data_IF_617865958048
#
_entry.id   IF_617865958048
#
_cell.length_a   1.000
_cell.length_b   1.000
_cell.length_c   1.000
_cell.angle_alpha   90.00
_cell.angle_beta   90.00
_cell.angle_gamma   90.00
#
_symmetry.space_group_name_H-M   'P 1'
#
loop_
_entity.id
_entity.type
_entity.pdbx_description
1 polymer ?
#
# COMPACT_ATOMS: atom_id res chain seq x y z
N UNK A 1 -3.29 15.40 23.18
CA UNK A 1 -3.58 15.20 22.22
C UNK A 1 -2.19 13.98 21.90
N UNK A 2 -2.49 12.98 21.18
CA UNK A 2 -1.32 12.18 21.37
C UNK A 2 -0.44 12.12 19.65
N UNK A 3 0.14 13.44 19.36
CA UNK A 3 1.06 13.62 18.16
C UNK A 3 2.05 12.33 18.11
N UNK A 4 2.57 11.60 17.25
CA UNK A 4 3.61 10.59 16.90
C UNK A 4 5.09 11.96 17.01
N UNK A 5 5.90 11.59 17.51
CA UNK A 5 6.92 11.88 16.99
C UNK A 5 7.78 11.74 15.37
N UNK A 6 8.20 11.74 14.60
CA UNK A 6 8.84 11.34 13.54
C UNK A 6 10.00 10.80 13.52
N UNK A 7 10.54 11.72 13.97
CA UNK A 7 12.08 10.58 14.53
C UNK A 7 11.86 9.79 15.31
N UNK A 8 11.45 9.83 16.07
CA UNK A 8 11.04 8.89 17.08
C UNK A 8 10.58 7.31 16.49
N UNK A 9 9.48 7.33 15.41
CA UNK A 9 9.15 6.45 14.28
C UNK A 9 10.27 6.04 13.63
N UNK A 10 10.89 6.78 12.87
CA UNK A 10 11.87 6.35 12.28
C UNK A 10 12.94 5.73 12.68
N UNK A 11 13.39 6.77 14.02
CA UNK A 11 14.50 5.61 14.87
C UNK A 11 14.12 4.13 15.44
N UNK A 12 12.83 3.94 15.80
CA UNK A 12 11.82 2.70 16.08
C UNK A 12 12.10 1.82 14.57
N UNK A 13 11.83 1.72 13.45
CA UNK A 13 11.81 1.56 12.58
C UNK A 13 13.13 0.94 12.27
N UNK A 14 13.79 1.76 12.26
CA UNK A 14 15.10 1.79 11.79
C UNK A 14 16.09 0.74 12.80
N UNK A 15 16.16 0.71 13.94
CA UNK A 15 16.59 -0.09 14.84
C UNK A 15 15.82 -1.63 15.39
N UNK A 16 14.61 -1.41 15.13
CA UNK A 16 14.30 -2.89 15.04
C UNK A 16 14.01 -3.59 13.68
N UNK A 17 14.45 -3.03 12.61
CA UNK A 17 14.99 -3.70 11.03
C UNK A 17 16.15 -4.21 11.48
N UNK A 18 17.09 -2.97 12.29
CA UNK A 18 18.47 -3.77 12.38
C UNK A 18 18.63 -5.35 13.32
N UNK A 19 17.72 -5.39 13.87
CA UNK A 19 17.53 -6.33 15.42
C UNK A 19 17.22 -7.41 14.72
N UNK A 20 16.06 -7.60 13.86
CA UNK A 20 15.12 -8.13 13.24
C UNK A 20 15.65 -8.60 11.55
N UNK A 21 17.31 -8.28 11.59
CA UNK A 21 17.62 -8.01 9.92
C UNK A 21 17.20 -9.42 9.08
N UNK A 22 17.49 -10.55 9.45
CA UNK A 22 17.59 -11.60 8.61
C UNK A 22 16.16 -12.10 8.95
N UNK A 23 15.23 -12.24 9.89
CA UNK A 23 14.26 -12.46 9.78
C UNK A 23 13.25 -11.62 8.43
N UNK A 24 13.48 -10.17 8.01
CA UNK A 24 13.35 -9.02 7.27
C UNK A 24 13.73 -9.70 6.03
N UNK A 25 15.10 -9.87 5.85
CA UNK A 25 15.63 -10.13 4.44
C UNK A 25 14.66 -11.75 4.25
N UNK A 26 14.21 -12.41 5.24
CA UNK A 26 13.55 -13.82 4.15
C UNK A 26 12.31 -13.28 4.21
N UNK A 27 11.60 -12.39 4.54
CA UNK A 27 10.06 -11.56 4.00
C UNK A 27 10.52 -11.55 2.94
N UNK A 28 11.78 -10.38 2.71
CA UNK A 28 11.63 -9.61 1.19
C UNK A 28 12.09 -10.58 0.02
N UNK A 29 12.78 -11.77 0.35
CA UNK A 29 12.77 -12.51 -0.52
C UNK A 29 11.74 -13.84 -1.08
N UNK A 30 11.17 -13.68 0.60
CA UNK A 30 9.22 -14.47 -0.31
C UNK A 30 8.95 -13.68 -0.81
N UNK A 31 8.50 -12.39 -0.62
CA UNK A 31 8.00 -11.03 -1.26
C UNK A 31 8.40 -11.15 -2.77
N UNK A 32 9.66 -11.14 -2.68
CA UNK A 32 10.19 -11.07 -4.17
C UNK A 32 10.08 -12.26 -5.08
N UNK A 33 9.63 -13.43 -4.41
CA UNK A 33 9.17 -14.96 -5.60
C UNK A 33 7.68 -14.58 -5.58
N UNK A 34 6.99 -13.93 -4.76
CA UNK A 34 5.75 -14.01 -4.54
C UNK A 34 5.27 -12.76 -5.53
N UNK A 35 6.43 -11.68 -6.05
CA UNK A 35 5.58 -10.40 -6.71
C UNK A 35 6.18 -10.62 -8.22
N UNK A 36 7.79 -11.23 -8.71
CA UNK A 36 8.06 -11.36 -9.63
C UNK A 36 8.13 -12.67 -10.27
N UNK A 37 7.69 -13.65 -9.35
CA UNK A 37 7.89 -15.32 -9.87
C UNK A 37 7.34 -15.53 -11.22
N UNK A 38 5.97 -14.98 -10.77
CA UNK A 38 4.88 -15.28 -12.05
C UNK A 38 5.35 -14.38 -13.48
N UNK A 39 5.59 -12.69 -12.98
CA UNK A 39 5.92 -11.80 -14.47
C UNK A 39 7.14 -12.72 -15.10
N UNK A 40 8.22 -13.47 -14.63
CA UNK A 40 9.49 -13.91 -15.09
C UNK A 40 8.86 -15.51 -15.64
N UNK A 41 7.90 -15.78 -15.01
CA UNK A 41 7.04 -16.97 -16.15
C UNK A 41 6.35 -16.53 -17.33
N UNK A 42 6.08 -15.34 -17.37
CA UNK A 42 4.93 -14.77 -18.22
C UNK A 42 5.84 -14.16 -19.41
N UNK A 43 7.03 -13.38 -19.13
CA UNK A 43 7.90 -13.03 -20.18
C UNK A 43 8.59 -14.51 -20.97
N UNK A 44 8.89 -15.20 -20.36
CA UNK A 44 9.23 -16.56 -21.69
C UNK A 44 7.91 -16.51 -22.70
N UNK A 45 6.88 -16.45 -22.08
CA UNK A 45 5.68 -16.25 -23.70
C UNK A 45 5.95 -15.01 -24.10
N UNK A 46 6.51 -13.58 -23.72
CA UNK A 46 6.18 -12.38 -24.49
C UNK A 46 6.33 -12.94 -26.02
N UNK A 47 6.67 -13.52 -26.56
CA UNK A 47 7.17 -13.18 -27.95
C UNK A 47 6.45 -14.50 -28.90
N UNK A 48 5.49 -15.50 -28.15
CA UNK A 48 5.18 -16.75 -28.38
C UNK A 48 3.50 -15.98 -28.26
N UNK A 49 2.69 -16.63 -30.03
CA UNK A 49 1.40 -15.67 -30.03
C UNK A 49 1.30 -17.35 -29.05
N UNK A 50 0.24 -16.80 -28.17
CA UNK A 50 -0.02 -18.51 -27.27
C UNK A 50 -1.83 -18.97 -27.86
N UNK A 51 -1.94 -19.95 -28.00
CA UNK A 51 -3.52 -20.35 -28.15
C UNK A 51 -4.57 -19.72 -27.08
N UNK A 52 -5.67 -19.36 -27.57
CA UNK A 52 -6.45 -18.70 -26.71
C UNK A 52 -6.76 -19.58 -25.44
N UNK A 53 -6.93 -21.07 -25.19
CA UNK A 53 -6.89 -21.97 -24.27
C UNK A 53 -6.26 -21.39 -23.48
N UNK A 54 -4.67 -21.04 -23.59
CA UNK A 54 -3.54 -20.88 -22.91
C UNK A 54 -3.90 -19.60 -22.37
N UNK A 55 -4.03 -18.20 -22.95
CA UNK A 55 -4.38 -17.13 -22.04
C UNK A 55 -5.42 -17.10 -21.55
N UNK A 56 -6.14 -18.21 -21.64
CA UNK A 56 -7.49 -17.96 -20.32
C UNK A 56 -7.09 -18.22 -19.78
N UNK A 57 -6.16 -19.60 -19.88
CA UNK A 57 -5.38 -20.09 -18.34
C UNK A 57 -4.58 -19.31 -17.94
N UNK A 58 -3.60 -18.35 -18.41
CA UNK A 58 -3.28 -17.66 -17.60
C UNK A 58 -3.78 -16.16 -17.03
N UNK A 59 -5.16 -15.98 -17.72
CA UNK A 59 -6.09 -14.92 -17.22
C UNK A 59 -6.38 -15.23 -15.67
N UNK A 60 -6.72 -16.50 -15.41
CA UNK A 60 -7.15 -17.14 -14.61
C UNK A 60 -6.29 -17.33 -13.09
N UNK A 61 -4.95 -18.11 -14.07
CA UNK A 61 -3.85 -17.81 -12.78
C UNK A 61 -3.51 -16.53 -12.48
N UNK A 62 -3.78 -15.55 -13.05
CA UNK A 62 -3.38 -14.45 -12.60
C UNK A 62 -4.58 -14.04 -11.31
N UNK A 63 -6.33 -14.54 -11.23
CA UNK A 63 -6.85 -14.39 -10.42
C UNK A 63 -6.16 -14.61 -9.38
N UNK A 64 -5.91 -16.27 -9.11
CA UNK A 64 -5.21 -16.97 -8.46
C UNK A 64 -4.16 -16.28 -7.66
N UNK A 65 -3.41 -15.48 -8.30
CA UNK A 65 -2.18 -15.05 -8.17
C UNK A 65 -2.46 -13.42 -7.41
N UNK A 66 -3.18 -13.08 -7.66
CA UNK A 66 -3.87 -11.50 -7.04
C UNK A 66 -4.09 -12.15 -5.63
N UNK A 67 -5.08 -13.03 -5.71
CA UNK A 67 -5.66 -13.49 -4.17
C UNK A 67 -4.58 -13.74 -3.24
N UNK A 68 -3.54 -14.44 -3.55
CA UNK A 68 -2.33 -14.85 -2.89
C UNK A 68 -1.65 -13.73 -2.52
N UNK A 69 -1.66 -12.36 -3.82
CA UNK A 69 -0.61 -11.12 -3.23
C UNK A 69 -1.57 -10.82 -1.90
N UNK A 70 -2.61 -10.91 -2.16
CA UNK A 70 -3.46 -10.15 -0.78
C UNK A 70 -3.38 -11.21 0.74
N UNK A 71 -3.33 -12.16 0.70
CA UNK A 71 -3.27 -13.29 1.59
C UNK A 71 -1.73 -12.96 2.16
N UNK A 72 -0.91 -12.61 1.71
CA UNK A 72 0.33 -12.47 2.09
C UNK A 72 0.51 -10.52 2.52
N UNK A 73 -0.03 -9.56 1.71
CA UNK A 73 0.08 -8.31 2.11
C UNK A 73 -0.66 -8.46 3.68
N UNK A 74 -1.71 -9.22 4.00
CA UNK A 74 -2.52 -9.45 4.98
C UNK A 74 -1.13 -10.30 6.43
N UNK A 75 -0.49 -11.28 5.77
CA UNK A 75 0.43 -11.74 6.77
C UNK A 75 1.26 -10.80 7.01
N UNK A 76 1.78 -9.39 6.16
CA UNK A 76 2.74 -8.67 6.35
C UNK A 76 2.62 -7.86 7.24
N UNK A 77 0.90 -7.46 7.11
CA UNK A 77 0.79 -6.37 8.63
C UNK A 77 0.85 -6.86 9.57
N UNK A 78 0.21 -8.53 9.81
CA UNK A 78 0.30 -9.06 11.14
C UNK A 78 1.82 -8.81 11.73
N UNK A 79 2.38 -9.51 10.41
CA UNK A 79 4.03 -9.54 11.21
C UNK A 79 4.80 -8.61 11.29
N UNK A 80 4.54 -7.24 10.94
CA UNK A 80 4.83 -6.12 11.25
C UNK A 80 4.16 -5.55 12.89
N UNK A 81 3.09 -5.93 12.83
CA UNK A 81 2.61 -6.02 13.96
C UNK A 81 3.01 -6.46 15.20
N UNK A 82 3.26 -7.36 15.06
CA UNK A 82 3.38 -8.57 16.15
C UNK A 82 5.13 -7.55 16.22
N UNK A 83 6.21 -7.63 15.62
CA UNK A 83 7.78 -7.30 15.60
C UNK A 83 7.57 -5.56 16.62
N UNK A 84 6.32 -4.77 16.06
CA UNK A 84 5.84 -3.43 16.76
C UNK A 84 5.49 -3.69 18.08
N UNK A 85 4.55 -4.56 18.31
CA UNK A 85 4.32 -4.85 19.78
C UNK A 85 5.31 -5.96 20.55
N UNK A 86 6.24 -6.42 20.11
CA UNK A 86 7.68 -6.88 21.06
C UNK A 86 7.37 -8.70 20.83
N UNK A 87 6.45 -8.47 20.07
CA UNK A 87 6.42 -10.50 19.91
C UNK A 87 7.04 -11.27 18.53
N UNK A 88 7.75 -12.28 19.21
CA UNK A 88 8.43 -12.91 18.21
C UNK A 88 7.32 -13.49 17.09
N UNK A 89 7.81 -12.97 15.95
CA UNK A 89 6.92 -13.64 14.44
C UNK A 89 7.75 -14.49 13.48
N UNK A 90 7.20 -15.22 13.38
CA UNK A 90 8.22 -16.23 12.35
C UNK A 90 7.68 -16.39 10.87
N UNK A 91 8.53 -16.55 9.83
CA UNK A 91 7.96 -16.59 8.42
C UNK A 91 6.58 -17.54 8.03
N UNK A 92 5.97 -18.12 9.14
CA UNK A 92 4.63 -18.93 9.11
C UNK A 92 3.57 -17.91 8.93
N UNK A 93 3.82 -17.01 9.91
CA UNK A 93 2.98 -15.89 10.26
C UNK A 93 2.45 -15.36 8.86
N UNK A 94 3.57 -15.22 8.09
CA UNK A 94 2.86 -14.25 6.56
C UNK A 94 2.17 -15.29 5.82
N UNK A 95 2.37 -16.64 5.95
CA UNK A 95 0.78 -17.54 5.92
C UNK A 95 -0.06 -17.48 6.20
N UNK A 96 -0.57 -16.54 7.58
CA UNK A 96 -1.82 -16.56 8.29
C UNK A 96 -2.39 -15.49 8.22
N UNK A 97 -4.02 -15.16 8.65
CA UNK A 97 -4.77 -14.70 9.17
C UNK A 97 -5.75 -14.54 7.39
N UNK A 98 -5.95 -16.02 6.91
CA UNK A 98 -7.31 -15.85 5.88
C UNK A 98 -8.41 -15.74 6.24
N UNK A 99 -8.89 -15.78 7.42
CA UNK A 99 -10.08 -15.55 7.75
C UNK A 99 -10.18 -13.46 7.74
N UNK A 100 -9.41 -13.06 7.08
CA UNK A 100 -9.58 -11.75 6.90
C UNK A 100 -9.51 -11.26 5.61
N UNK A 101 -9.21 -12.50 4.75
CA UNK A 101 -9.37 -12.37 3.13
C UNK A 101 -10.14 -11.40 2.32
N UNK A 102 -11.84 -12.21 2.55
CA UNK A 102 -12.93 -11.62 2.14
C UNK A 102 -12.78 -10.01 2.57
N UNK A 103 -12.29 -9.62 3.88
CA UNK A 103 -12.57 -8.28 4.43
C UNK A 103 -11.42 -7.59 3.49
N UNK A 104 -10.03 -7.62 3.52
CA UNK A 104 -9.31 -6.94 3.01
C UNK A 104 -9.50 -7.01 1.86
N UNK A 105 -9.81 -8.09 0.74
CA UNK A 105 -10.10 -7.43 -0.46
C UNK A 105 -10.95 -6.46 -0.88
N UNK A 106 -12.21 -6.82 -0.18
CA UNK A 106 -13.25 -6.12 -0.31
C UNK A 106 -13.40 -4.53 -0.25
N UNK A 107 -12.12 -4.01 1.36
CA UNK A 107 -11.36 -2.93 1.89
C UNK A 107 -10.73 -2.64 0.28
N UNK A 108 -9.87 -3.42 0.53
CA UNK A 108 -8.79 -2.40 -0.71
C UNK A 108 -9.45 -2.14 -2.40
N UNK A 109 -10.70 -3.20 -2.68
CA UNK A 109 -11.68 -2.81 -3.65
C UNK A 109 -12.13 -1.71 -3.54
N UNK A 110 -13.11 -1.27 -2.44
CA UNK A 110 -13.57 0.00 -2.47
C UNK A 110 -12.79 1.04 -2.41
N UNK A 111 -11.48 0.55 -1.50
CA UNK A 111 -10.66 1.90 -1.80
C UNK A 111 -9.87 2.01 -3.25
N UNK A 112 -9.51 1.00 -3.99
CA UNK A 112 -9.55 1.12 -5.85
C UNK A 112 -10.62 1.69 -6.40
N UNK A 113 -11.73 1.39 -6.31
CA UNK A 113 -13.04 1.83 -6.86
C UNK A 113 -12.98 2.66 -7.37
N UNK A 114 -12.81 3.28 -5.60
CA UNK A 114 -13.28 5.42 -5.63
C UNK A 114 -12.41 6.19 -6.97
N UNK A 115 -11.38 5.51 -6.56
CA UNK A 115 -9.94 5.88 -7.14
C UNK A 115 -10.48 5.79 -8.98
N UNK A 116 -10.91 4.72 -9.10
CA UNK A 116 -10.84 5.12 -10.51
C UNK A 116 -12.32 5.07 -10.71
N UNK A 117 -12.81 5.09 -10.35
CA UNK A 117 -14.31 6.15 -10.58
C UNK A 117 -13.94 7.84 -10.76
N UNK A 118 -13.44 8.09 -9.94
CA UNK A 118 -12.39 9.66 -9.80
C UNK A 118 -11.99 10.19 -11.10
N UNK A 119 -10.90 9.06 -11.30
CA UNK A 119 -10.20 9.08 -12.64
C UNK A 119 -10.97 8.90 -14.03
N UNK A 120 -11.94 7.89 -14.59
CA UNK A 120 -13.16 7.81 -15.01
C UNK A 120 -13.91 9.19 -15.30
N UNK A 121 -14.73 9.61 -14.28
CA UNK A 121 -15.37 10.84 -14.68
C UNK A 121 -14.33 11.80 -15.38
N UNK A 122 -13.53 11.82 -14.62
CA UNK A 122 -12.23 13.67 -14.77
C UNK A 122 -11.78 13.02 -16.23
N UNK A 123 -11.27 11.79 -16.53
CA UNK A 123 -10.44 10.97 -18.32
C UNK A 123 -12.13 11.65 -18.74
N UNK A 124 -13.23 10.74 -18.77
CA UNK A 124 -14.69 11.13 -19.30
C UNK A 124 -14.76 13.12 -19.90
N UNK A 125 -14.17 13.65 -18.42
CA UNK A 125 -14.20 14.94 -18.61
C UNK A 125 -13.60 15.83 -20.10
N UNK A 126 -12.49 15.21 -19.71
CA UNK A 126 -10.93 15.71 -20.30
C UNK A 126 -11.62 15.50 -21.56
N UNK A 127 -11.93 14.60 -22.18
CA UNK A 127 -12.24 13.79 -23.28
C UNK A 127 -13.52 14.60 -24.17
N UNK A 128 -14.84 15.11 -23.12
CA UNK A 128 -15.78 15.86 -23.73
C UNK A 128 -15.19 17.34 -24.04
N UNK A 129 -14.40 17.99 -23.00
CA UNK A 129 -14.05 19.14 -23.35
C UNK A 129 -13.49 19.57 -24.55
N UNK A 130 -11.94 18.22 -24.71
CA UNK A 130 -11.19 18.28 -26.09
C UNK A 130 -12.23 18.06 -27.54
N UNK A 131 -13.03 17.31 -27.57
CA UNK A 131 -13.83 17.37 -28.06
C UNK A 131 -14.79 18.21 -29.07
N UNK A 132 -15.49 18.70 -27.98
CA UNK A 132 -16.50 19.58 -27.93
C UNK A 132 -16.00 21.47 -27.74
N UNK A 133 -14.97 21.52 -26.82
CA UNK A 133 -15.12 22.92 -26.41
C UNK A 133 -13.63 23.51 -27.28
N UNK A 134 -13.65 25.22 -27.65
CA UNK A 134 -11.94 25.03 -28.17
C UNK A 134 -11.05 25.05 -27.16
N UNK A 135 -9.85 24.79 -28.02
CA UNK A 135 -8.59 24.02 -27.51
C UNK A 135 -7.84 25.11 -26.19
N UNK A 136 -7.94 26.20 -26.02
CA UNK A 136 -7.99 27.22 -24.83
C UNK A 136 -8.60 26.62 -23.69
N UNK A 137 -9.88 25.91 -23.89
CA UNK A 137 -10.72 26.09 -22.47
C UNK A 137 -9.62 24.56 -22.48
N UNK A 138 -9.58 23.49 -23.17
CA UNK A 138 -8.91 22.03 -22.66
C UNK A 138 -7.91 22.28 -21.89
N UNK A 139 -6.77 23.61 -22.79
CA UNK A 139 -5.57 23.82 -21.76
C UNK A 139 -5.91 24.27 -20.20
N UNK A 140 -6.77 25.11 -19.71
CA UNK A 140 -7.34 25.69 -18.76
C UNK A 140 -7.73 24.35 -17.65
N UNK A 141 -8.22 23.56 -18.79
CA UNK A 141 -9.15 22.35 -17.77
C UNK A 141 -7.81 21.48 -17.01
N UNK A 142 -6.70 21.13 -18.45
CA UNK A 142 -5.69 20.28 -17.73
C UNK A 142 -4.86 20.97 -17.05
N UNK A 143 -4.66 22.81 -16.59
CA UNK A 143 -3.63 23.39 -16.08
C UNK A 143 -4.40 23.29 -14.48
N UNK A 144 -5.48 23.07 -14.45
CA UNK A 144 -6.58 23.53 -13.15
C UNK A 144 -6.87 22.01 -12.49
N UNK A 145 -7.38 21.18 -13.36
CA UNK A 145 -7.93 19.93 -12.97
C UNK A 145 -6.75 18.79 -12.54
N UNK A 146 -5.37 18.88 -13.29
CA UNK A 146 -4.90 17.77 -12.90
C UNK A 146 -4.35 18.00 -11.81
N UNK A 147 -3.87 19.35 -11.26
CA UNK A 147 -2.80 19.55 -9.77
C UNK A 147 -4.09 18.82 -8.82
N UNK A 148 -5.49 19.29 -9.55
CA UNK A 148 -6.66 19.47 -8.27
C UNK A 148 -6.56 17.94 -7.96
N UNK A 149 -7.01 16.74 -8.79
CA UNK A 149 -6.53 15.68 -8.70
C UNK A 149 -5.53 14.89 -8.24
N UNK A 150 -4.37 15.19 -8.47
CA UNK A 150 -3.34 15.09 -7.56
C UNK A 150 -3.08 15.35 -6.21
N UNK A 151 -3.18 16.40 -5.96
CA UNK A 151 -3.57 17.28 -4.45
C UNK A 151 -5.17 16.07 -3.70
N UNK A 152 -5.75 15.76 -4.34
CA UNK A 152 -6.61 15.00 -3.90
C UNK A 152 -6.27 13.61 -3.91
N UNK A 153 -5.62 13.14 -4.63
CA UNK A 153 -5.03 11.50 -4.42
C UNK A 153 -4.34 11.69 -3.82
N UNK A 154 -3.74 12.54 -3.29
CA UNK A 154 -2.41 12.54 -1.86
C UNK A 154 -3.17 12.23 -0.52
N UNK A 155 -4.42 13.50 -0.46
CA UNK A 155 -4.95 13.07 0.64
C UNK A 155 -5.65 12.42 0.59
N UNK A 156 -6.18 11.47 -0.23
CA UNK A 156 -6.92 9.96 -0.22
C UNK A 156 -5.75 8.73 0.36
N UNK A 157 -5.13 8.57 -0.36
CA UNK A 157 -3.76 7.61 0.01
C UNK A 157 -3.13 8.09 1.47
N UNK A 158 -3.16 9.53 1.93
CA UNK A 158 -2.63 9.36 3.48
C UNK A 158 -3.46 9.49 4.37
N UNK A 159 -4.98 9.90 4.02
CA UNK A 159 -5.87 9.26 5.18
C UNK A 159 -6.14 7.98 5.26
N UNK A 160 -5.96 7.39 4.30
CA UNK A 160 -6.64 5.66 4.33
C UNK A 160 -5.63 4.98 4.01
N UNK A 161 -4.31 4.79 4.43
CA UNK A 161 -3.38 4.15 4.33
C UNK A 161 -3.27 2.77 5.39
N UNK A 162 -3.99 3.02 6.52
CA UNK A 162 -4.16 2.47 8.15
C UNK A 162 -5.54 1.88 7.36
N UNK A 163 -6.54 1.91 6.58
CA UNK A 163 -7.74 0.88 6.52
C UNK A 163 -6.71 -0.51 6.29
N UNK A 164 -6.28 -1.45 5.84
CA UNK A 164 -6.35 -2.19 5.80
C UNK A 164 -5.32 -2.67 7.03
N UNK A 165 -4.65 -1.86 7.62
CA UNK A 165 -4.24 -2.31 9.40
C UNK A 165 -5.11 -2.65 10.15
N UNK A 166 -6.47 -1.70 10.12
CA UNK A 166 -7.69 -1.64 10.96
C UNK A 166 -8.61 -2.43 10.97
N UNK A 167 -8.84 -3.29 9.55
CA UNK A 167 -9.59 -4.67 8.72
C UNK A 167 -8.61 -5.56 9.57
N UNK A 168 -7.85 -5.61 9.90
CA UNK A 168 -6.72 -6.76 10.55
C UNK A 168 -6.99 -6.74 11.94
N UNK A 169 -6.16 -5.68 12.32
CA UNK A 169 -5.72 -5.75 14.22
C UNK A 169 -7.23 -5.77 14.56
N UNK A 170 -8.10 -4.77 14.23
CA UNK A 170 -9.49 -4.83 14.71
C UNK A 170 -10.62 -5.51 14.20
N UNK A 171 -10.29 -6.43 13.21
CA UNK A 171 -11.46 -6.90 12.54
C UNK A 171 -12.55 -6.20 12.05
N UNK A 172 -12.37 -4.76 11.88
CA UNK A 172 -13.40 -4.20 11.18
C UNK A 172 -14.12 -4.04 9.66
N UNK A 173 -15.51 -4.01 9.71
CA UNK A 173 -15.91 -4.06 8.10
C UNK A 173 -14.94 -3.42 7.40
N UNK A 174 -15.24 -3.37 6.28
CA UNK A 174 -14.67 -2.30 5.22
C UNK A 174 -15.04 -1.04 5.11
N UNK A 175 -15.88 -0.82 5.19
CA UNK A 175 -16.14 1.02 5.46
C UNK A 175 -15.74 1.50 6.46
N UNK A 176 -16.77 0.73 7.49
CA UNK A 176 -15.94 1.00 8.87
C UNK A 176 -14.36 1.35 9.00
N UNK A 177 -13.71 0.67 8.30
CA UNK A 177 -12.06 0.80 8.89
C UNK A 177 -11.74 1.71 7.94
N UNK A 178 -12.43 1.78 6.58
CA UNK A 178 -12.16 3.38 6.03
C UNK A 178 -12.35 4.36 6.37
N UNK A 179 -13.62 4.07 6.94
CA UNK A 179 -14.50 5.72 7.71
C UNK A 179 -13.39 6.01 9.33
N UNK A 180 -12.81 4.68 10.09
CA UNK A 180 -11.95 4.88 10.78
C UNK A 180 -10.47 5.31 10.73
N UNK A 181 -9.97 4.62 9.57
CA UNK A 181 -8.94 5.33 9.18
C UNK A 181 -8.80 6.72 9.08
N UNK A 182 -10.04 7.44 8.40
CA UNK A 182 -9.76 8.62 8.18
C UNK A 182 -9.94 9.32 9.36
N UNK A 183 -10.73 8.93 10.32
CA UNK A 183 -10.88 9.64 11.91
C UNK A 183 -9.48 9.59 12.62
N UNK A 184 -8.76 8.34 12.45
CA UNK A 184 -7.62 8.66 13.09
C UNK A 184 -6.33 9.45 12.61
N UNK A 185 -6.56 9.62 11.29
CA UNK A 185 -5.62 10.46 10.55
C UNK A 185 -5.81 11.65 10.72
N UNK A 186 -7.25 12.22 11.31
CA UNK A 186 -7.54 13.22 11.51
C UNK A 186 -6.28 14.49 11.98
N UNK A 187 -6.40 15.73 11.99
CA UNK A 187 -5.41 16.81 12.69
C UNK A 187 -3.67 16.44 12.22
N UNK A 188 -3.34 15.13 11.78
CA UNK A 188 -1.97 14.66 11.67
C UNK A 188 -1.56 14.44 10.03
N UNK A 189 -2.74 14.60 9.13
CA UNK A 189 -2.15 14.80 7.52
C UNK A 189 -1.07 15.18 7.13
N UNK A 190 -0.39 16.43 7.69
CA UNK A 190 1.02 17.31 7.36
C UNK A 190 1.85 16.35 8.15
N UNK A 191 1.77 15.88 9.27
CA UNK A 191 2.51 14.93 10.01
C UNK A 191 3.06 13.39 9.27
N UNK A 192 1.88 12.96 8.58
CA UNK A 192 2.25 11.48 7.95
C UNK A 192 2.45 11.95 6.23
N UNK A 193 2.57 13.21 5.54
CA UNK A 193 2.46 13.51 4.39
C UNK A 193 4.46 13.73 5.04
N UNK A 194 4.69 14.19 5.53
CA UNK A 194 6.34 14.22 6.03
C UNK A 194 7.01 13.35 6.32
N UNK A 195 6.43 12.63 7.02
CA UNK A 195 6.84 11.22 7.11
C UNK A 195 6.82 10.59 5.86
N UNK A 196 5.94 10.69 5.17
CA UNK A 196 6.38 9.64 3.99
C UNK A 196 6.89 10.45 2.74
N UNK A 197 7.38 11.32 3.03
CA UNK A 197 8.33 12.09 1.98
C UNK A 197 10.04 11.63 2.88
N UNK A 198 9.86 11.34 4.17
CA UNK A 198 11.45 11.13 4.61
C UNK A 198 11.86 9.19 4.23
N UNK A 199 10.42 8.69 4.77
CA UNK A 199 10.46 7.48 4.01
C UNK A 199 10.85 7.16 2.12
N UNK A 200 10.45 8.33 1.41
CA UNK A 200 10.42 8.34 0.17
C UNK A 200 12.10 8.32 0.03
N UNK A 201 12.72 9.51 0.54
CA UNK A 201 14.17 9.87 0.86
C UNK A 201 14.90 8.93 1.08
N UNK A 202 14.48 8.36 2.54
CA UNK A 202 15.20 6.93 2.78
C UNK A 202 15.26 6.02 1.59
N UNK A 203 13.84 5.44 0.78
CA UNK A 203 14.32 4.45 -0.06
C UNK A 203 14.87 4.83 -1.44
N UNK A 204 14.57 6.39 -1.61
CA UNK A 204 14.91 6.57 -2.83
C UNK A 204 17.14 6.37 -2.74
N UNK A 205 17.01 6.96 -1.43
CA UNK A 205 18.70 6.39 -1.70
C UNK A 205 19.06 5.08 -0.94
N UNK A 206 18.11 4.39 -0.93
CA UNK A 206 18.06 2.73 -0.74
C UNK A 206 18.38 2.34 -2.48
N UNK A 207 17.90 3.14 -3.50
CA UNK A 207 17.93 2.42 -4.70
C UNK A 207 19.23 3.18 -4.98
N UNK A 208 19.46 4.08 -5.25
CA UNK A 208 20.22 5.02 -5.65
C UNK A 208 22.07 4.04 -4.80
N UNK A 209 21.54 3.49 -4.00
CA UNK A 209 22.99 2.85 -3.28
C UNK A 209 22.91 1.29 -4.08
N UNK A 210 22.41 1.27 -5.03
CA UNK A 210 22.48 -0.28 -6.22
C UNK A 210 21.55 -1.17 -5.94
N UNK A 211 20.33 -0.18 -4.94
CA UNK A 211 19.39 -1.72 -4.48
C UNK A 211 19.90 -2.07 -3.30
N UNK A 212 20.98 -1.99 -3.01
CA UNK A 212 21.59 -2.88 -1.61
C UNK A 212 20.71 -2.41 -0.51
N UNK A 213 20.29 -0.63 -0.53
CA UNK A 213 19.94 -0.22 0.69
C UNK A 213 18.52 -0.49 0.78
N UNK A 214 17.84 -0.80 -0.30
CA UNK A 214 16.32 -1.41 0.02
C UNK A 214 16.17 -2.73 0.96
N UNK A 215 17.23 -3.26 1.10
CA UNK A 215 17.03 -4.62 2.19
C UNK A 215 16.91 -3.60 3.75
N UNK A 216 17.70 -2.66 3.33
CA UNK A 216 17.02 -1.99 5.31
C UNK A 216 15.81 -1.15 5.20
N UNK A 217 16.19 -0.05 3.67
CA UNK A 217 14.44 0.85 3.96
C UNK A 217 13.41 0.41 3.79
N UNK A 218 13.47 -0.78 3.24
CA UNK A 218 11.98 -1.39 2.84
C UNK A 218 11.40 -2.00 4.45
N UNK A 219 11.87 -2.71 5.44
CA UNK A 219 11.76 -3.06 6.53
C UNK A 219 11.30 -2.07 7.72
N UNK A 220 12.62 -0.89 7.48
CA UNK A 220 12.53 -0.16 8.28
C UNK A 220 10.80 0.57 8.03
N UNK A 221 10.54 0.79 6.48
CA UNK A 221 9.30 1.92 6.06
C UNK A 221 8.18 1.12 7.24
N UNK A 222 8.15 -0.41 6.60
CA UNK A 222 6.91 -1.25 7.11
C UNK A 222 6.85 -0.76 8.57
N UNK A 223 7.71 -1.18 10.07
CA UNK A 223 7.86 -0.75 10.70
C UNK A 223 7.26 0.28 11.05
N UNK A 224 8.03 1.59 10.81
CA UNK A 224 7.48 2.96 10.59
C UNK A 224 6.33 3.38 10.49
N UNK A 225 5.11 2.59 9.75
CA UNK A 225 3.92 2.34 9.25
C UNK A 225 3.19 1.55 10.05
N UNK A 226 3.71 0.66 11.04
CA UNK A 226 3.26 -0.07 12.26
C UNK A 226 3.33 0.61 13.31
N UNK A 227 4.02 0.91 13.49
CA UNK A 227 4.72 2.18 14.32
C UNK A 227 3.35 3.46 15.05
N UNK A 228 3.72 3.77 14.18
CA UNK A 228 2.90 4.90 13.38
C UNK A 228 1.28 4.62 13.72
N UNK A 229 0.82 4.05 12.99
CA UNK A 229 -0.33 2.95 13.13
C UNK A 229 -0.77 2.71 14.91
N UNK A 230 0.02 2.03 15.61
CA UNK A 230 -0.16 1.65 16.73
C UNK A 230 -0.37 3.04 17.83
N UNK A 231 0.31 3.63 17.39
CA UNK A 231 -0.16 4.96 18.21
C UNK A 231 -1.57 5.75 17.86
N UNK A 232 -1.92 5.75 16.44
CA UNK A 232 -2.76 6.14 15.95
C UNK A 232 -4.00 5.39 15.99
N UNK A 233 -3.94 4.36 16.00
CA UNK A 233 -5.16 3.06 16.57
C UNK A 233 -5.49 3.49 18.23
N UNK A 234 -4.94 4.04 18.93
CA UNK A 234 -5.55 4.19 20.29
C UNK A 234 -6.89 4.97 20.15
N UNK A 235 -7.06 6.10 19.05
CA UNK A 235 -7.86 6.76 19.26
C UNK A 235 -9.49 6.65 18.51
N UNK A 236 -9.26 5.05 17.95
CA UNK A 236 -10.09 3.77 17.79
C UNK A 236 -11.05 3.44 18.99
N UNK A 237 -12.28 4.19 19.53
CA UNK A 237 -13.35 3.77 20.32
C UNK A 237 -14.12 2.39 19.96
N UNK A 238 -14.19 1.17 20.96
CA UNK A 238 -14.40 -0.23 20.21
C UNK A 238 -16.38 -0.15 20.99
#
# INVERSE_FOLDING_TARGET
MTHFSTNEAVSFGWRTAKQRFWFFLQVILVMAVVIYGPSLIMQSFKNIELPTIVTVFFFFAGIVFWVIQAFMSIGLIRVVLAHVDGHEAHISDLFTGGRFLVKYIVNVFLMALFVWVAIAFVGALYLFVFTVLPKFLFFLLILVGTPFLFVFGIIYAVRLQFAPYLVIDKNLGPLIAIKESWNITRGMFWDLVVLALILLAINLLGIVALGVGLLWSIPTSLLVFGFVYRKLSTRVHA
#
